data_IF_220909224000
#
_entry.id   IF_220909224000
#
_cell.length_a   1.000
_cell.length_b   1.000
_cell.length_c   1.000
_cell.angle_alpha   90.00
_cell.angle_beta   90.00
_cell.angle_gamma   90.00
#
_symmetry.space_group_name_H-M   'P 1'
#
loop_
_entity.id
_entity.type
_entity.pdbx_description
1 polymer ?
#
# COMPACT_ATOMS: atom_id res chain seq x y z
N UNK A 1 18.15 6.57 7.95
CA UNK A 1 17.77 7.09 6.70
C UNK A 1 16.58 7.44 7.13
N UNK A 2 15.94 8.15 6.70
CA UNK A 2 14.05 8.46 7.16
C UNK A 2 13.28 7.40 6.01
N UNK A 3 12.71 6.11 6.72
CA UNK A 3 11.79 5.29 5.63
C UNK A 3 10.67 6.22 5.51
N UNK A 4 10.74 6.89 4.75
CA UNK A 4 9.09 7.46 4.45
C UNK A 4 7.89 6.35 3.97
N UNK A 5 7.44 6.85 5.00
CA UNK A 5 5.67 5.86 4.54
C UNK A 5 5.30 6.44 3.46
N UNK A 6 4.93 5.15 2.47
CA UNK A 6 3.82 5.18 1.39
C UNK A 6 2.16 5.78 1.74
N UNK A 7 1.74 6.86 0.90
CA UNK A 7 0.47 6.84 0.93
C UNK A 7 -0.19 5.95 0.07
N UNK A 8 -1.66 6.07 0.31
CA UNK A 8 -2.17 5.42 -0.99
C UNK A 8 -2.26 5.59 -2.39
N UNK A 9 -1.90 6.89 -2.44
CA UNK A 9 -1.39 7.63 -3.58
C UNK A 9 -0.27 7.28 -4.10
N UNK A 10 1.06 6.75 -3.10
CA UNK A 10 2.22 6.31 -3.53
C UNK A 10 2.21 4.83 -4.06
N UNK A 11 1.27 4.03 -2.73
CA UNK A 11 0.69 2.40 -3.77
C UNK A 11 0.13 2.52 -5.15
N UNK A 12 -0.63 3.55 -5.09
CA UNK A 12 -1.68 3.18 -6.62
C UNK A 12 -0.69 3.25 -7.53
N UNK A 13 0.01 4.53 -7.36
CA UNK A 13 1.11 4.51 -8.67
C UNK A 13 2.14 3.74 -8.48
N UNK A 14 2.73 3.22 -7.44
CA UNK A 14 3.46 1.88 -7.33
C UNK A 14 3.13 0.82 -8.33
N UNK A 15 1.52 0.11 -7.71
CA UNK A 15 1.01 -1.14 -8.22
C UNK A 15 0.38 -0.67 -9.72
N UNK A 16 0.61 0.14 -10.51
CA UNK A 16 -0.10 1.22 -11.82
C UNK A 16 -1.94 0.61 -11.51
N UNK A 17 -2.20 1.24 -9.96
CA UNK A 17 -3.69 0.94 -10.36
C UNK A 17 -4.72 2.23 -9.70
N UNK A 18 -5.55 2.14 -10.25
CA UNK A 18 -6.50 3.47 -9.53
C UNK A 18 -6.33 3.47 -7.93
N UNK A 19 -5.76 4.97 -7.55
CA UNK A 19 -6.36 4.76 -6.14
C UNK A 19 -7.93 4.37 -5.52
N UNK A 20 -8.87 4.55 -6.17
CA UNK A 20 -10.31 4.31 -5.97
C UNK A 20 -10.11 2.76 -5.99
N UNK A 21 -9.39 1.95 -6.67
CA UNK A 21 -9.34 0.46 -6.86
C UNK A 21 -8.37 0.33 -4.92
N UNK A 22 -7.31 0.88 -4.88
CA UNK A 22 -6.65 0.48 -4.00
C UNK A 22 -7.52 0.87 -2.69
N UNK A 23 -8.18 1.92 -2.46
CA UNK A 23 -9.02 2.38 -1.40
C UNK A 23 -10.29 0.95 -1.34
N UNK A 24 -10.75 0.53 -2.35
CA UNK A 24 -11.78 -0.54 -2.42
C UNK A 24 -11.62 -1.71 -1.91
N UNK A 25 -9.83 -2.23 -2.21
CA UNK A 25 -9.21 -3.52 -2.63
C UNK A 25 -8.56 -3.76 -1.34
N UNK A 26 -7.62 -2.59 -1.05
CA UNK A 26 -6.84 -3.15 -0.04
C UNK A 26 -7.16 -3.89 0.97
N UNK A 27 -7.77 -3.88 1.64
CA UNK A 27 -8.64 -4.85 2.92
C UNK A 27 -8.96 -6.28 2.27
N UNK A 28 -9.05 -6.66 1.19
CA UNK A 28 -9.49 -7.79 -0.01
C UNK A 28 -8.24 -8.66 -0.49
N UNK A 29 -7.36 -7.99 -1.07
CA UNK A 29 -6.41 -8.37 -1.81
C UNK A 29 -4.95 -8.46 -0.38
N UNK A 30 -5.41 -7.73 0.61
CA UNK A 30 -4.66 -7.89 1.90
C UNK A 30 -3.36 -6.91 1.89
N UNK A 31 -3.69 -5.80 1.35
CA UNK A 31 -2.44 -4.50 1.28
C UNK A 31 -2.02 -4.53 2.45
N UNK A 32 -0.67 -4.51 2.34
CA UNK A 32 -0.22 -4.20 3.64
C UNK A 32 0.03 -3.05 4.31
N UNK A 33 -1.16 -2.21 3.92
CA UNK A 33 -1.80 -0.73 4.63
C UNK A 33 -1.75 -0.91 6.52
N UNK A 34 -1.41 0.10 6.83
CA UNK A 34 -1.74 0.45 8.54
C UNK A 34 -2.06 1.83 8.74
N UNK A 35 -3.26 1.87 9.64
CA UNK A 35 -4.00 3.08 9.72
C UNK A 35 -3.34 4.11 10.99
N UNK A 36 -2.67 4.94 10.73
CA UNK A 36 -1.95 5.76 11.36
C UNK A 36 -2.69 7.48 11.45
N UNK A 37 -3.69 7.59 12.54
CA UNK A 37 -4.92 8.60 13.03
C UNK A 37 -5.95 8.11 11.37
N UNK A 38 -6.41 9.02 10.55
CA UNK A 38 -6.86 8.66 9.77
C UNK A 38 -6.66 8.26 8.24
N UNK A 39 -5.31 7.87 8.03
CA UNK A 39 -4.77 7.52 6.93
C UNK A 39 -4.00 6.42 6.87
N UNK A 40 -4.14 5.49 5.63
CA UNK A 40 -3.77 4.78 5.61
C UNK A 40 -2.24 5.03 5.07
N UNK A 41 -0.90 3.99 5.63
CA UNK A 41 0.25 4.21 5.30
C UNK A 41 0.83 2.73 5.34
N UNK A 42 1.69 2.60 3.83
CA UNK A 42 2.16 1.65 3.63
C UNK A 42 3.83 1.70 3.99
N UNK A 43 4.39 0.59 4.20
CA UNK A 43 6.00 0.64 4.38
C UNK A 43 6.29 -0.13 3.13
N UNK A 44 7.29 0.68 1.84
CA UNK A 44 7.64 0.42 1.09
C UNK A 44 8.47 -0.98 1.04
N UNK A 45 8.94 -1.73 2.01
CA UNK A 45 9.56 -3.28 2.03
C UNK A 45 8.50 -4.25 2.44
N UNK A 46 7.47 -3.46 3.09
CA UNK A 46 5.91 -4.33 3.13
C UNK A 46 5.61 -4.65 1.96
N UNK A 47 5.32 -3.55 1.16
CA UNK A 47 4.71 -4.09 -0.33
C UNK A 47 5.11 -4.69 -1.00
N UNK A 48 6.79 -4.38 -1.20
CA UNK A 48 7.40 -5.41 -2.28
C UNK A 48 7.27 -6.87 -1.80
N UNK A 49 7.41 -7.11 -0.21
CA UNK A 49 7.13 -8.49 0.06
C UNK A 49 5.60 -9.14 0.00
N UNK A 50 4.78 -7.92 -0.24
CA UNK A 50 3.22 -8.77 -0.85
C UNK A 50 2.98 -8.92 -1.72
N UNK A 51 4.29 -8.42 -3.21
CA UNK A 51 4.31 -7.83 -4.13
C UNK A 51 4.59 -9.70 -4.02
N UNK A 52 5.61 -9.97 -3.62
CA UNK A 52 6.74 -11.29 -4.13
C UNK A 52 5.66 -12.63 -3.55
N UNK A 53 5.08 -12.75 -2.48
CA UNK A 53 3.91 -13.08 -2.18
C UNK A 53 2.83 -13.66 -3.29
N UNK A 54 2.29 -12.76 -4.20
CA UNK A 54 1.66 -13.44 -5.22
C UNK A 54 1.93 -13.74 -6.52
N UNK A 55 2.86 -14.14 -6.56
CA UNK A 55 3.21 -16.00 -7.45
C UNK A 55 2.79 -16.78 -7.07
#
# INVERSE_FOLDING_TARGET
MQHRLMTVDDVADYLNKPRSWVYGNWKAEQIPFRKVGQSLRCRPDDLEKWLDSQN
#
